data_IF_701840594292
#
_entry.id   IF_701840594292
#
_cell.length_a   1.000
_cell.length_b   1.000
_cell.length_c   1.000
_cell.angle_alpha   90.00
_cell.angle_beta   90.00
_cell.angle_gamma   90.00
#
_symmetry.space_group_name_H-M   'P 1'
#
loop_
_entity.id
_entity.type
_entity.pdbx_description
1 polymer ?
#
# COMPACT_ATOMS: atom_id res chain seq x y z
N UNK A 1 -33.58 42.19 -0.21
CA UNK A 1 -34.49 41.55 -1.11
C UNK A 1 -33.75 40.04 -0.89
N UNK A 2 -34.63 39.55 0.00
CA UNK A 2 -34.07 37.88 0.37
C UNK A 2 -34.66 37.30 -0.61
N UNK A 3 -33.99 36.25 -1.29
CA UNK A 3 -33.69 35.43 -2.27
C UNK A 3 -34.44 34.42 -1.33
N UNK A 4 -35.41 33.29 -2.08
CA UNK A 4 -36.71 32.33 -1.50
C UNK A 4 -35.73 31.34 -1.34
N UNK A 5 -35.67 30.82 -0.22
CA UNK A 5 -35.13 29.21 -0.01
C UNK A 5 -35.98 28.43 -0.04
N UNK A 6 -37.03 27.90 -1.03
CA UNK A 6 -37.21 27.07 -1.88
C UNK A 6 -37.07 25.81 -3.10
N UNK A 7 -35.86 26.06 -3.08
CA UNK A 7 -35.51 24.67 -4.31
C UNK A 7 -34.74 23.11 -3.31
N UNK A 8 -35.38 22.70 -1.91
CA UNK A 8 -34.78 21.76 -1.81
C UNK A 8 -35.93 20.64 -1.72
N UNK A 9 -35.64 19.92 -3.20
CA UNK A 9 -36.01 18.26 -3.50
C UNK A 9 -36.00 17.64 -4.93
N UNK A 10 -34.96 16.34 -4.51
CA UNK A 10 -34.88 15.75 -5.02
C UNK A 10 -35.45 15.67 -6.67
N UNK A 11 -34.75 15.11 -7.91
CA UNK A 11 -35.22 14.40 -8.95
C UNK A 11 -36.01 15.59 -9.75
N UNK A 12 -34.52 16.58 -10.38
CA UNK A 12 -34.89 17.29 -11.49
C UNK A 12 -34.25 16.72 -13.04
N UNK A 13 -35.20 15.81 -13.93
CA UNK A 13 -34.41 15.46 -14.58
C UNK A 13 -33.65 16.45 -15.48
N UNK A 14 -32.49 16.57 -16.43
CA UNK A 14 -31.87 17.25 -17.13
C UNK A 14 -32.78 18.32 -18.02
N UNK A 15 -34.31 17.84 -17.97
CA UNK A 15 -35.24 18.78 -19.60
C UNK A 15 -35.57 19.76 -18.14
N UNK A 16 -35.86 19.49 -16.89
CA UNK A 16 -36.41 20.34 -16.05
C UNK A 16 -36.06 21.48 -15.38
N UNK A 17 -34.77 21.60 -15.24
CA UNK A 17 -33.46 22.54 -14.82
C UNK A 17 -33.66 23.45 -16.11
N UNK A 18 -33.57 23.30 -17.20
CA UNK A 18 -33.57 24.22 -18.22
C UNK A 18 -35.21 24.47 -18.49
N UNK A 19 -35.98 24.66 -17.91
CA UNK A 19 -37.16 25.06 -18.03
C UNK A 19 -37.33 26.38 -17.41
N UNK A 20 -36.76 26.69 -16.05
CA UNK A 20 -37.04 27.45 -15.12
C UNK A 20 -35.48 28.80 -15.29
N UNK A 21 -34.74 28.51 -16.24
CA UNK A 21 -33.59 29.65 -16.27
C UNK A 21 -33.56 30.49 -17.60
N UNK A 22 -33.77 32.10 -17.27
CA UNK A 22 -33.50 32.69 -18.52
C UNK A 22 -32.37 32.38 -19.90
N UNK A 23 -32.28 32.36 -20.90
CA UNK A 23 -31.91 31.76 -22.09
C UNK A 23 -30.02 32.32 -21.57
N UNK A 24 -29.68 33.34 -20.87
CA UNK A 24 -28.25 33.81 -21.13
C UNK A 24 -27.73 32.72 -19.50
N UNK A 25 -29.05 31.93 -18.67
CA UNK A 25 -28.46 31.59 -17.33
C UNK A 25 -28.06 29.91 -17.87
N UNK A 26 -29.33 29.61 -18.73
CA UNK A 26 -28.98 28.05 -19.50
C UNK A 26 -28.14 27.77 -20.01
N UNK A 27 -27.36 28.40 -20.86
CA UNK A 27 -26.08 28.46 -21.45
C UNK A 27 -25.02 28.68 -20.63
N UNK A 28 -25.03 29.05 -19.22
CA UNK A 28 -23.66 28.92 -18.51
C UNK A 28 -24.09 27.32 -17.72
N UNK A 29 -25.09 27.03 -17.26
CA UNK A 29 -25.20 25.89 -16.68
C UNK A 29 -24.80 24.73 -17.98
N UNK A 30 -25.29 25.31 -19.04
CA UNK A 30 -25.12 24.28 -20.28
C UNK A 30 -23.81 24.00 -20.36
N UNK A 31 -22.57 24.66 -20.36
CA UNK A 31 -21.35 25.01 -20.23
C UNK A 31 -20.97 23.95 -19.40
N UNK A 32 -21.46 23.96 -18.33
CA UNK A 32 -21.09 23.40 -16.88
C UNK A 32 -21.29 21.84 -16.66
N UNK A 33 -22.63 21.91 -17.08
CA UNK A 33 -22.37 20.15 -17.48
C UNK A 33 -22.05 19.73 -18.90
N UNK A 34 -21.96 20.14 -19.86
CA UNK A 34 -21.49 19.51 -21.38
C UNK A 34 -19.82 19.08 -21.52
N UNK A 35 -19.40 20.19 -20.20
CA UNK A 35 -17.73 19.71 -20.02
C UNK A 35 -17.39 18.63 -19.30
N UNK A 36 -18.27 18.01 -18.68
CA UNK A 36 -18.20 17.18 -17.81
C UNK A 36 -18.14 15.51 -18.27
N UNK A 37 -16.93 14.44 -18.23
CA UNK A 37 -16.84 13.38 -18.79
C UNK A 37 -17.55 12.62 -18.04
N UNK A 38 -18.69 12.24 -18.63
CA UNK A 38 -19.95 10.95 -17.79
C UNK A 38 -19.15 9.59 -17.82
N UNK A 39 -18.36 9.28 -16.39
CA UNK A 39 -17.66 7.46 -16.25
C UNK A 39 -19.07 6.40 -16.47
N UNK A 40 -18.75 5.12 -17.45
CA UNK A 40 -19.59 4.46 -16.78
C UNK A 40 -19.16 3.56 -16.12
N UNK A 41 -20.10 2.74 -15.23
CA UNK A 41 -20.37 2.06 -14.08
C UNK A 41 -19.15 1.01 -14.01
N UNK A 42 -18.89 1.06 -14.92
CA UNK A 42 -18.05 -0.59 -15.32
C UNK A 42 -16.42 -0.06 -15.15
N UNK A 43 -16.07 1.43 -16.27
CA UNK A 43 -15.00 1.53 -16.03
C UNK A 43 -14.84 2.27 -14.50
N UNK A 44 -15.62 2.42 -14.32
CA UNK A 44 -15.27 2.96 -12.75
C UNK A 44 -14.77 1.81 -11.60
N UNK A 45 -15.46 0.81 -11.50
CA UNK A 45 -15.21 0.23 -11.36
C UNK A 45 -13.64 -0.74 -11.20
N UNK A 46 -13.29 -0.64 -12.71
CA UNK A 46 -11.78 -0.72 -13.06
C UNK A 46 -10.94 -0.12 -12.58
N UNK A 47 -11.31 1.08 -12.46
CA UNK A 47 -10.59 2.59 -11.91
C UNK A 47 -10.16 2.31 -10.87
N UNK A 48 -11.67 2.48 -9.80
CA UNK A 48 -11.40 1.90 -8.62
C UNK A 48 -10.61 1.18 -7.58
N UNK A 49 -10.63 -0.02 -8.88
CA UNK A 49 -9.38 -1.22 -8.27
C UNK A 49 -8.36 -0.99 -8.61
N UNK A 50 -8.28 -0.59 -9.59
CA UNK A 50 -6.74 0.32 -10.22
C UNK A 50 -6.28 1.08 -8.98
N UNK A 51 -6.80 1.98 -8.51
CA UNK A 51 -6.44 2.84 -7.47
C UNK A 51 -6.34 2.35 -6.23
N UNK A 52 -7.08 1.00 -5.99
CA UNK A 52 -6.92 0.43 -4.52
C UNK A 52 -5.63 -0.49 -4.90
N UNK A 53 -5.24 -0.85 -5.73
CA UNK A 53 -4.32 -1.67 -6.14
C UNK A 53 -2.17 -0.54 -6.39
N UNK A 54 -2.51 0.37 -6.13
CA UNK A 54 -2.05 1.75 -6.42
C UNK A 54 -1.41 1.85 -7.91
N UNK A 55 -2.12 1.76 -8.99
CA UNK A 55 -2.28 1.94 -10.22
C UNK A 55 -2.72 3.25 -10.63
N UNK A 56 -2.09 4.11 -11.30
CA UNK A 56 -2.74 5.16 -11.81
C UNK A 56 -3.39 4.92 -13.17
N UNK A 57 -5.08 5.75 -13.11
CA UNK A 57 -5.88 5.23 -13.99
C UNK A 57 -6.23 6.38 -15.20
N UNK A 58 -7.23 6.18 -15.70
CA UNK A 58 -7.65 7.18 -16.54
C UNK A 58 -8.48 8.31 -15.91
N UNK A 59 -9.15 7.71 -14.55
CA UNK A 59 -9.91 8.71 -13.57
C UNK A 59 -9.10 8.76 -12.60
N UNK A 60 -8.03 8.26 -12.26
CA UNK A 60 -7.29 8.25 -10.68
C UNK A 60 -5.91 8.48 -11.57
N UNK A 61 -5.08 10.23 -10.90
CA UNK A 61 -3.93 10.16 -11.14
C UNK A 61 -3.26 10.60 -9.81
N UNK A 62 -1.95 9.88 -10.01
CA UNK A 62 -1.46 9.91 -8.79
C UNK A 62 -0.49 11.85 -9.10
N UNK A 63 -0.65 12.75 -8.46
CA UNK A 63 -0.15 13.73 -7.94
C UNK A 63 1.42 13.84 -7.76
N UNK A 64 2.58 13.39 -8.30
CA UNK A 64 4.10 13.28 -7.67
C UNK A 64 4.29 14.50 -6.48
N UNK A 65 3.79 15.81 -6.93
CA UNK A 65 4.15 16.46 -5.56
C UNK A 65 3.72 16.54 -4.72
N UNK A 66 2.14 16.20 -4.52
CA UNK A 66 1.40 16.14 -3.07
C UNK A 66 1.72 14.89 -2.68
N UNK A 67 2.22 13.90 -3.00
CA UNK A 67 2.19 12.42 -2.56
C UNK A 67 1.07 12.00 -2.78
N UNK A 68 -0.44 12.38 -3.39
CA UNK A 68 -1.56 11.68 -2.99
C UNK A 68 -2.32 11.44 -4.33
N UNK A 69 -2.96 10.25 -4.93
CA UNK A 69 -3.96 10.48 -5.84
C UNK A 69 -5.08 11.38 -5.52
N UNK A 70 -5.20 12.34 -6.79
CA UNK A 70 -6.61 12.70 -7.12
C UNK A 70 -7.66 12.15 -8.54
N UNK A 71 -8.44 12.33 -7.95
CA UNK A 71 -10.07 12.13 -9.10
C UNK A 71 -9.55 13.54 -9.93
N UNK A 72 -9.59 13.12 -11.87
CA UNK A 72 -9.42 14.16 -12.57
C UNK A 72 -10.38 14.82 -12.59
N UNK A 73 -10.14 16.20 -12.39
CA UNK A 73 -11.12 17.23 -12.87
C UNK A 73 -12.48 17.13 -13.56
N UNK A 74 -13.15 17.31 -13.55
CA UNK A 74 -14.95 17.02 -14.59
C UNK A 74 -15.04 15.94 -14.54
N UNK A 75 -14.96 14.79 -14.03
CA UNK A 75 -15.03 13.59 -13.90
C UNK A 75 -16.75 13.43 -12.98
N UNK A 76 -17.70 12.47 -13.30
CA UNK A 76 -18.55 12.35 -12.86
C UNK A 76 -18.87 11.01 -13.14
N UNK A 77 -19.92 10.27 -12.10
CA UNK A 77 -21.08 8.98 -12.38
C UNK A 77 -22.29 9.14 -13.21
N UNK A 78 -22.78 8.48 -13.71
CA UNK A 78 -23.97 8.80 -13.89
C UNK A 78 -24.66 8.72 -12.82
N UNK A 79 -25.82 10.13 -13.01
CA UNK A 79 -26.80 10.74 -11.56
C UNK A 79 -26.26 11.44 -10.98
N UNK A 80 -24.67 11.24 -10.43
CA UNK A 80 -24.21 12.20 -9.54
C UNK A 80 -23.59 13.53 -10.18
N UNK A 81 -23.52 14.69 -9.26
CA UNK A 81 -23.12 15.56 -9.45
C UNK A 81 -21.31 15.59 -9.23
N UNK A 82 -20.08 16.47 -10.20
CA UNK A 82 -18.87 15.73 -9.91
C UNK A 82 -18.06 15.89 -8.26
N UNK A 83 -19.40 16.86 -7.96
CA UNK A 83 -18.90 17.07 -6.16
C UNK A 83 -19.14 16.26 -5.29
N UNK A 84 -20.35 15.26 -5.62
CA UNK A 84 -20.76 14.05 -5.13
C UNK A 84 -20.04 12.76 -5.30
N UNK A 85 -19.73 12.74 -6.72
CA UNK A 85 -19.00 11.57 -6.87
C UNK A 85 -17.10 12.14 -6.70
N UNK A 86 -16.76 13.33 -6.69
CA UNK A 86 -15.46 13.45 -5.82
C UNK A 86 -15.57 12.95 -4.39
N UNK A 87 -16.80 13.54 -3.47
CA UNK A 87 -17.29 12.97 -2.10
C UNK A 87 -16.85 11.53 -1.91
N UNK A 88 -18.25 11.06 -2.74
CA UNK A 88 -17.93 9.03 -2.44
C UNK A 88 -16.66 8.84 -2.70
N UNK A 89 -15.69 9.18 -3.94
CA UNK A 89 -14.14 8.75 -4.01
C UNK A 89 -13.54 9.12 -2.91
N UNK A 90 -13.34 9.79 -1.86
CA UNK A 90 -12.37 10.73 -0.81
C UNK A 90 -12.16 9.03 -0.30
N UNK A 91 -12.81 8.51 -0.04
CA UNK A 91 -12.12 6.95 1.08
C UNK A 91 -11.38 6.06 0.10
N UNK A 92 -11.59 5.90 -1.19
CA UNK A 92 -11.14 5.02 -1.83
C UNK A 92 -9.31 5.71 -2.75
N UNK A 93 -9.86 7.35 -2.54
CA UNK A 93 -8.50 8.25 -2.88
C UNK A 93 -7.44 7.92 -1.81
N UNK A 94 -8.08 8.31 -0.42
CA UNK A 94 -7.13 7.89 0.97
C UNK A 94 -6.33 6.56 0.73
N UNK A 95 -7.64 5.29 0.61
CA UNK A 95 -7.08 3.82 0.81
C UNK A 95 -5.95 3.48 -0.17
N UNK A 96 -6.14 4.36 -1.67
CA UNK A 96 -4.85 4.17 -2.73
C UNK A 96 -4.19 4.75 -2.13
N UNK A 97 -4.03 5.68 -1.80
CA UNK A 97 -2.52 7.11 -1.80
C UNK A 97 -1.86 6.25 -0.79
N UNK A 98 -2.57 5.61 0.60
CA UNK A 98 -1.89 5.04 1.64
C UNK A 98 -1.10 3.33 1.20
N UNK A 99 -1.59 2.85 0.24
CA UNK A 99 -1.34 1.52 -0.37
C UNK A 99 -0.40 1.45 -1.53
N UNK A 100 -0.55 3.02 -1.76
CA UNK A 100 0.94 3.61 -3.33
C UNK A 100 1.90 3.59 -2.29
N UNK A 101 1.80 4.41 -1.21
CA UNK A 101 2.93 4.84 -0.55
C UNK A 101 3.58 3.65 0.31
N UNK A 102 2.80 3.02 1.05
CA UNK A 102 3.27 1.46 1.04
C UNK A 102 4.21 0.55 0.11
N UNK A 103 3.29 0.32 -0.96
CA UNK A 103 4.11 0.12 -2.28
C UNK A 103 5.71 0.96 -2.24
N UNK A 104 5.25 1.84 -2.36
CA UNK A 104 6.56 2.36 -2.90
C UNK A 104 7.77 2.68 -1.60
N UNK A 105 6.78 2.66 -0.53
CA UNK A 105 8.16 2.33 0.43
C UNK A 105 8.86 0.79 0.41
N UNK A 106 7.94 -0.19 0.40
CA UNK A 106 8.77 -1.69 0.22
C UNK A 106 9.31 -1.92 -1.18
N UNK A 107 8.94 -0.90 -2.07
CA UNK A 107 10.39 -0.89 -3.20
C UNK A 107 11.42 -0.21 -3.54
N UNK A 108 11.27 1.01 -2.24
CA UNK A 108 12.85 1.48 -1.53
C UNK A 108 13.46 0.89 -0.40
N UNK A 109 12.80 0.02 0.17
CA UNK A 109 13.37 -0.77 0.70
C UNK A 109 13.53 -1.86 -0.18
N UNK A 110 14.79 -2.54 0.22
CA UNK A 110 15.33 -3.35 -0.87
C UNK A 110 15.29 -4.70 0.27
N UNK A 111 14.24 -5.26 0.39
CA UNK A 111 14.10 -6.44 0.94
C UNK A 111 15.11 -7.73 0.68
N UNK A 112 14.63 -7.58 -0.79
CA UNK A 112 14.83 -8.63 -1.54
C UNK A 112 16.55 -9.13 -1.38
N UNK A 113 17.66 -7.87 -1.61
CA UNK A 113 18.96 -8.36 -1.01
C UNK A 113 19.04 -8.13 0.60
N UNK A 114 18.23 -7.87 1.09
CA UNK A 114 18.21 -7.92 2.65
C UNK A 114 18.17 -8.99 3.24
N UNK A 115 16.61 -9.35 2.16
CA UNK A 115 16.04 -10.94 2.77
C UNK A 115 17.08 -12.13 2.59
N UNK A 116 17.85 -11.98 1.33
CA UNK A 116 18.97 -12.68 1.00
C UNK A 116 19.56 -12.99 1.95
N UNK A 117 20.59 -12.31 2.24
CA UNK A 117 21.63 -12.21 3.34
C UNK A 117 21.11 -12.70 4.88
N UNK A 118 19.99 -12.03 4.93
CA UNK A 118 19.06 -12.31 6.35
C UNK A 118 18.75 -14.09 6.20
N UNK A 119 18.38 -14.57 5.16
CA UNK A 119 18.37 -15.75 4.71
C UNK A 119 19.46 -17.20 4.97
N UNK A 120 20.85 -16.12 4.62
CA UNK A 120 21.96 -16.70 4.48
C UNK A 120 22.11 -16.81 6.18
N UNK A 121 22.07 -15.57 7.17
CA UNK A 121 22.48 -15.84 8.54
C UNK A 121 21.76 -16.97 9.07
N UNK A 122 19.95 -16.70 8.81
CA UNK A 122 19.23 -18.21 9.46
C UNK A 122 19.69 -19.13 9.13
N UNK A 123 19.74 -19.61 8.01
CA UNK A 123 19.96 -20.84 7.29
C UNK A 123 21.17 -21.31 8.13
N UNK A 124 22.30 -20.62 7.85
CA UNK A 124 23.82 -20.71 8.49
C UNK A 124 23.76 -20.87 9.94
N UNK A 125 23.11 -20.46 11.00
CA UNK A 125 22.77 -20.30 12.22
C UNK A 125 23.77 -19.15 12.81
N UNK A 126 23.98 -18.12 11.79
CA UNK A 126 25.11 -16.94 11.77
C UNK A 126 24.71 -16.21 13.17
N UNK A 127 25.60 -15.56 13.94
CA UNK A 127 25.10 -14.29 14.66
C UNK A 127 24.05 -13.49 13.80
N UNK A 128 22.94 -12.67 14.36
CA UNK A 128 22.28 -11.55 13.71
C UNK A 128 23.63 -10.62 13.74
N UNK A 129 24.09 -10.63 14.34
CA UNK A 129 25.21 -9.11 14.49
C UNK A 129 26.05 -8.94 13.13
N UNK A 130 26.35 -10.32 12.68
CA UNK A 130 26.86 -10.23 11.18
C UNK A 130 26.53 -9.56 10.45
N UNK A 131 24.91 -9.34 10.38
CA UNK A 131 24.67 -7.55 9.82
C UNK A 131 24.73 -6.48 9.91
N UNK A 132 25.37 -6.30 11.02
CA UNK A 132 25.70 -4.82 11.74
C UNK A 132 27.49 -4.49 10.73
N UNK A 133 27.98 -5.21 10.36
CA UNK A 133 29.28 -4.93 9.20
C UNK A 133 28.74 -5.41 8.04
N UNK A 134 27.79 -5.99 7.64
CA UNK A 134 27.77 -5.84 6.01
C UNK A 134 27.46 -5.58 5.45
N UNK A 135 26.54 -4.05 5.63
CA UNK A 135 26.90 -3.12 4.45
C UNK A 135 28.04 -2.39 4.43
N UNK A 136 29.20 -2.12 5.29
CA UNK A 136 30.11 -1.84 4.90
C UNK A 136 31.11 -2.53 4.52
N UNK A 137 30.95 -3.94 4.46
CA UNK A 137 31.79 -5.33 3.75
C UNK A 137 31.45 -5.23 2.39
N UNK A 138 29.96 -4.99 1.64
CA UNK A 138 29.78 -5.22 0.90
C UNK A 138 30.27 -4.15 0.14
N UNK A 139 30.15 -2.34 0.31
CA UNK A 139 30.33 -0.97 -0.30
C UNK A 139 31.80 -1.69 -0.47
N UNK A 140 32.89 -1.71 0.41
CA UNK A 140 34.23 -2.09 -0.31
C UNK A 140 34.30 -3.34 -0.86
N UNK A 141 33.73 -4.67 -0.97
CA UNK A 141 33.82 -5.28 -1.91
C UNK A 141 33.08 -4.91 -3.33
N UNK A 142 32.15 -4.06 -3.79
CA UNK A 142 31.52 -4.32 -4.74
C UNK A 142 31.07 -2.48 -4.69
N UNK A 143 32.27 -2.21 -4.70
CA UNK A 143 32.46 -0.04 -4.79
C UNK A 143 31.05 0.29 -5.96
N UNK A 144 31.81 -0.12 -6.91
CA UNK A 144 30.67 0.52 -8.47
C UNK A 144 28.94 -0.22 -8.10
N UNK A 145 28.85 -1.15 -6.94
CA UNK A 145 27.41 -1.67 -6.88
C UNK A 145 25.99 -0.68 -6.44
N UNK A 146 25.36 -0.03 -7.04
CA UNK A 146 24.59 0.74 -6.36
C UNK A 146 23.63 0.03 -5.59
N UNK A 147 23.33 -1.14 -5.33
CA UNK A 147 22.71 -2.10 -4.30
C UNK A 147 23.82 -2.37 -2.95
N UNK A 148 25.08 -2.41 -3.55
CA UNK A 148 26.15 -2.62 -2.38
C UNK A 148 26.13 -1.63 -1.20
N UNK A 149 25.99 -0.17 -2.26
CA UNK A 149 25.77 1.45 -1.36
C UNK A 149 24.89 1.96 -0.78
N UNK A 150 23.65 1.22 -0.92
CA UNK A 150 22.22 1.08 -0.67
C UNK A 150 21.62 0.00 0.43
N UNK A 151 22.68 -1.15 0.58
CA UNK A 151 22.86 -2.10 1.83
C UNK A 151 22.47 -1.09 2.81
N UNK A 152 21.60 -1.33 3.87
CA UNK A 152 21.20 -0.78 5.05
C UNK A 152 20.60 -1.64 6.38
N UNK A 153 20.72 -3.05 6.12
CA UNK A 153 20.14 -4.05 7.00
C UNK A 153 21.38 -4.01 7.87
N UNK A 154 21.06 -3.73 9.25
CA UNK A 154 21.86 -3.93 10.08
C UNK A 154 20.94 -5.26 11.34
N UNK A 155 21.69 -5.34 12.61
CA UNK A 155 20.76 -6.15 13.33
C UNK A 155 19.60 -6.01 13.61
N UNK A 156 18.84 -4.84 13.70
CA UNK A 156 17.66 -4.31 14.11
C UNK A 156 16.63 -4.72 12.66
N UNK A 157 16.68 -4.42 11.62
CA UNK A 157 16.17 -4.32 10.66
C UNK A 157 16.38 -6.30 9.89
N UNK A 158 17.23 -6.65 10.35
CA UNK A 158 17.61 -8.02 10.31
C UNK A 158 16.61 -9.07 11.41
N UNK A 159 16.50 -8.66 12.58
CA UNK A 159 15.24 -9.49 13.18
C UNK A 159 14.36 -9.10 12.87
N UNK A 160 13.67 -8.06 12.38
CA UNK A 160 12.33 -7.37 12.35
C UNK A 160 11.72 -8.85 10.99
N UNK A 161 12.85 -8.71 9.85
CA UNK A 161 12.81 -9.25 8.59
C UNK A 161 12.81 -10.91 9.15
N UNK A 162 13.67 -11.54 10.35
CA UNK A 162 13.66 -12.84 10.22
C UNK A 162 12.18 -13.10 11.36
N UNK A 163 11.48 -11.96 12.23
CA UNK A 163 10.41 -11.90 12.79
C UNK A 163 9.20 -12.46 11.77
N UNK A 164 9.10 -11.16 10.62
CA UNK A 164 8.18 -11.43 9.56
C UNK A 164 8.64 -12.89 8.70
N UNK A 165 9.70 -13.10 8.32
CA UNK A 165 9.77 -14.78 7.62
C UNK A 165 9.51 -16.09 8.47
N UNK A 166 9.67 -15.62 9.89
CA UNK A 166 9.21 -16.78 11.06
C UNK A 166 7.36 -16.75 11.20
N UNK A 167 6.48 -15.33 10.46
CA UNK A 167 5.58 -15.41 11.02
C UNK A 167 4.69 -16.62 9.93
N UNK A 168 5.47 -16.36 8.60
CA UNK A 168 4.94 -16.96 7.44
C UNK A 168 5.08 -18.50 7.81
N UNK A 169 5.99 -18.95 8.18
CA UNK A 169 6.29 -20.43 8.54
C UNK A 169 5.85 -20.56 9.53
N UNK A 170 5.12 -20.02 10.50
CA UNK A 170 4.95 -20.29 11.71
C UNK A 170 3.80 -21.30 11.66
N UNK A 171 2.82 -21.05 11.16
CA UNK A 171 1.56 -22.12 10.85
C UNK A 171 1.74 -23.55 10.16
N UNK A 172 2.88 -23.71 9.48
CA UNK A 172 3.21 -24.76 8.58
C UNK A 172 4.57 -25.43 9.85
N UNK A 173 5.23 -24.64 10.25
CA UNK A 173 5.78 -25.46 11.51
C UNK A 173 4.99 -26.29 12.56
N UNK A 174 4.18 -25.12 13.45
CA UNK A 174 2.80 -25.98 14.30
C UNK A 174 2.26 -26.93 13.66
N UNK A 175 1.91 -27.03 12.28
CA UNK A 175 1.04 -27.76 12.10
C UNK A 175 2.13 -28.92 11.94
N UNK A 176 3.26 -29.54 11.42
CA UNK A 176 4.06 -30.45 11.44
C UNK A 176 4.60 -31.03 12.65
N UNK A 177 4.69 -29.93 13.77
CA UNK A 177 5.04 -30.21 15.48
C UNK A 177 3.84 -31.19 16.07
N UNK A 178 2.52 -30.43 14.98
CA UNK A 178 1.20 -31.55 15.93
C UNK A 178 1.13 -32.83 15.37
N UNK A 179 1.58 -33.55 13.88
CA UNK A 179 1.78 -34.60 13.88
C UNK A 179 3.05 -35.87 14.31
N UNK A 180 3.92 -34.77 14.73
CA UNK A 180 5.12 -36.41 14.57
C UNK A 180 5.73 -35.61 16.24
N UNK A 181 6.15 -36.56 17.22
CA UNK A 181 7.42 -36.34 18.31
C UNK A 181 8.50 -35.32 18.25
N UNK A 182 9.00 -34.33 18.50
CA UNK A 182 9.90 -33.52 18.23
C UNK A 182 10.68 -32.99 19.31
N UNK A 183 12.17 -32.80 19.42
CA UNK A 183 12.63 -32.62 20.76
C UNK A 183 13.18 -31.10 19.95
N UNK A 184 13.37 -30.18 21.48
CA UNK A 184 14.01 -29.02 21.05
C UNK A 184 15.17 -28.74 22.24
N UNK A 185 16.48 -28.17 21.23
CA UNK A 185 17.25 -28.24 22.00
C UNK A 185 17.81 -26.35 22.23
N UNK A 186 17.80 -26.12 23.53
CA UNK A 186 17.99 -25.02 23.96
C UNK A 186 19.76 -24.84 23.44
N UNK A 187 20.05 -24.20 22.91
CA UNK A 187 21.74 -23.86 22.64
C UNK A 187 22.22 -22.80 24.39
N UNK A 188 23.48 -23.76 24.26
CA UNK A 188 23.57 -23.31 25.75
C UNK A 188 24.67 -21.67 25.84
N UNK A 189 23.90 -21.07 26.47
CA UNK A 189 24.77 -19.77 27.20
C UNK A 189 26.32 -20.73 27.38
N UNK A 190 27.24 -19.86 27.09
CA UNK A 190 28.63 -20.20 27.62
C UNK A 190 29.08 -19.73 28.77
N UNK A 191 27.74 -19.27 29.55
CA UNK A 191 28.40 -18.51 31.13
C UNK A 191 28.29 -19.41 31.71
N UNK A 192 28.68 -21.02 32.00
CA UNK A 192 28.58 -21.90 33.30
C UNK A 192 28.78 -23.20 32.56
N UNK A 193 29.66 -24.15 33.60
CA UNK A 193 29.02 -25.55 33.18
C UNK A 193 28.03 -26.61 32.97
N UNK A 194 26.69 -25.55 32.78
CA UNK A 194 25.49 -26.29 32.38
C UNK A 194 25.12 -26.84 30.86
N UNK A 195 25.46 -28.28 30.90
CA UNK A 195 25.20 -28.99 29.68
C UNK A 195 23.81 -28.96 29.33
N UNK A 196 23.30 -28.28 28.30
CA UNK A 196 21.70 -28.22 28.03
C UNK A 196 21.30 -29.54 27.18
N UNK A 197 20.30 -29.84 27.65
CA UNK A 197 19.87 -31.71 27.17
C UNK A 197 18.91 -31.26 26.56
N UNK A 198 18.30 -31.99 24.74
CA UNK A 198 17.12 -31.87 24.09
C UNK A 198 16.24 -32.08 25.18
N UNK A 199 15.16 -31.62 25.16
CA UNK A 199 14.25 -31.63 25.65
C UNK A 199 13.27 -32.76 24.69
N UNK A 200 12.70 -33.88 24.48
CA UNK A 200 11.50 -34.59 23.51
C UNK A 200 10.33 -33.75 24.32
N UNK A 201 9.71 -33.38 23.42
CA UNK A 201 8.14 -32.99 23.27
C UNK A 201 7.31 -34.27 22.31
N UNK A 202 6.63 -34.78 23.43
CA UNK A 202 5.97 -35.78 22.52
C UNK A 202 4.21 -35.35 23.03
#
# INVERSE_FOLDING_TARGET
>A
QEIPCHLYTSELNEKEVLLNTNEGDAEKFRILFDSSEVLSEQDFVYDVLDLLLGIPSNTFLYDDKKKNFQMKPFTRLARMSSESTLQFCENFIECGTTFYKLKTFCSSIHPKEESFFTTFIVERNNPIACADHAGPLFQKMFPDSETAKRYGCACIKTSAIIAEMGKAEKIAIISTLKKVPFSTATDGSNNGDFKSYPLVVT
#
